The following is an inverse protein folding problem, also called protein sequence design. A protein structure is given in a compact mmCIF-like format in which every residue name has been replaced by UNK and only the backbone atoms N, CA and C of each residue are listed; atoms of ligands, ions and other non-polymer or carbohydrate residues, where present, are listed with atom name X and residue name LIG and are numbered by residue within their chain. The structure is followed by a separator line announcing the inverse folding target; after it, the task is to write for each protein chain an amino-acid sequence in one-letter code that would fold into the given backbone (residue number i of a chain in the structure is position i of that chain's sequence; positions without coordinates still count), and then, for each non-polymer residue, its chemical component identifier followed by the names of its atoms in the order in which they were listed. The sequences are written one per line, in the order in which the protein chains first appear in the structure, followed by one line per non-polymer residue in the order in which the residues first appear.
data_IF_346967077799
#
_entry.id   IF_346967077799
#
_cell.length_a   1.000
_cell.length_b   1.000
_cell.length_c   1.000
_cell.angle_alpha   90.00
_cell.angle_beta   90.00
_cell.angle_gamma   90.00
#
_symmetry.space_group_name_H-M   'P 1'
#
loop_
_entity.id
_entity.type
_entity.pdbx_description
1 polymer ?
#
# COMPACT_ATOMS: atom_id res chain seq x y z
N UNK A 1 7.91 13.49 -9.03
CA UNK A 1 7.30 12.16 -8.53
C UNK A 1 7.46 12.17 -7.54
N UNK A 2 6.04 11.32 -7.10
CA UNK A 2 5.83 11.29 -5.23
C UNK A 2 7.27 10.83 -4.87
N UNK A 3 7.49 11.02 -3.61
CA UNK A 3 8.31 10.11 -2.61
C UNK A 3 7.65 9.85 -1.39
N UNK A 4 8.03 8.79 -0.70
CA UNK A 4 7.82 8.04 0.35
C UNK A 4 8.49 7.74 1.49
N UNK A 5 8.55 7.99 2.34
CA UNK A 5 9.04 7.78 3.99
C UNK A 5 8.50 6.57 4.19
N UNK A 6 8.71 5.22 4.05
CA UNK A 6 7.96 4.18 5.00
C UNK A 6 8.66 3.64 5.75
N UNK A 7 8.52 2.95 7.00
CA UNK A 7 8.91 2.43 7.94
C UNK A 7 8.32 0.51 7.60
N UNK A 8 9.42 -0.16 7.04
CA UNK A 8 8.69 -1.35 6.88
C UNK A 8 10.03 -2.21 6.19
N UNK A 9 9.96 -3.55 5.25
CA UNK A 9 11.01 -4.17 5.14
C UNK A 9 10.40 -4.50 3.59
N UNK A 10 11.62 -5.14 3.06
CA UNK A 10 11.81 -5.67 1.45
C UNK A 10 10.91 -6.81 1.19
N UNK A 11 10.32 -6.91 0.22
CA UNK A 11 9.56 -8.32 0.03
C UNK A 11 10.61 -8.60 -1.43
N UNK A 12 11.25 -9.16 -1.82
CA UNK A 12 11.64 -10.02 -2.73
C UNK A 12 10.85 -10.79 -3.97
N UNK A 13 10.96 -10.11 -5.35
CA UNK A 13 9.98 -10.19 -6.18
C UNK A 13 9.70 -11.78 -6.50
N UNK A 14 10.38 -12.82 -6.52
CA UNK A 14 10.65 -14.36 -6.27
C UNK A 14 9.65 -14.34 -5.30
N UNK A 15 9.73 -13.78 -4.21
CA UNK A 15 8.49 -14.23 -3.02
C UNK A 15 6.99 -13.63 -3.26
N UNK A 16 6.80 -12.52 -3.59
CA UNK A 16 5.74 -12.09 -4.14
C UNK A 16 5.45 -13.02 -5.02
N UNK A 17 5.68 -13.41 -6.09
CA UNK A 17 5.55 -13.99 -7.30
C UNK A 17 4.72 -15.45 -6.17
N UNK A 18 6.03 -15.96 -5.25
CA UNK A 18 5.37 -17.37 -5.03
C UNK A 18 4.20 -16.84 -4.51
N UNK A 19 3.91 -16.03 -3.73
CA UNK A 19 2.99 -15.81 -2.67
C UNK A 19 1.45 -15.53 -3.75
N UNK A 20 1.57 -14.67 -4.63
CA UNK A 20 0.49 -14.60 -5.62
C UNK A 20 -0.41 -15.80 -5.74
N UNK A 21 0.66 -16.41 -6.10
CA UNK A 21 0.41 -18.31 -6.82
C UNK A 21 -0.39 -19.01 -6.24
N UNK A 22 0.65 -19.22 -4.67
CA UNK A 22 0.06 -20.18 -3.83
C UNK A 22 -1.67 -19.64 -3.48
N UNK A 23 -2.15 -18.35 -3.45
CA UNK A 23 -3.02 -17.52 -2.80
C UNK A 23 -3.98 -17.30 -3.79
N UNK A 24 -3.59 -17.76 -5.10
CA UNK A 24 -4.40 -17.70 -6.17
C UNK A 24 -5.18 -16.35 -6.52
N UNK A 25 -3.91 -15.30 -6.24
CA UNK A 25 -4.49 -14.12 -6.37
C UNK A 25 -4.72 -13.72 -7.87
N UNK A 26 -6.04 -13.97 -8.53
CA UNK A 26 -6.27 -13.58 -9.56
C UNK A 26 -6.02 -12.35 -9.88
N UNK A 27 -6.39 -11.43 -9.17
CA UNK A 27 -5.98 -9.67 -9.79
C UNK A 27 -4.91 -9.20 -8.91
N UNK A 28 -4.31 -9.74 -8.73
CA UNK A 28 -2.74 -9.19 -8.04
C UNK A 28 -1.68 -9.60 -9.22
N UNK A 29 -1.06 -8.36 -9.90
CA UNK A 29 0.25 -8.66 -10.94
C UNK A 29 1.42 -8.82 -9.58
N UNK A 30 2.55 -9.88 -9.91
CA UNK A 30 3.29 -9.65 -8.86
C UNK A 30 4.69 -8.63 -9.22
N UNK A 31 4.68 -8.22 -10.46
CA UNK A 31 5.26 -6.86 -10.98
C UNK A 31 4.97 -5.44 -11.09
N UNK A 32 3.83 -5.54 -10.44
CA UNK A 32 2.93 -4.11 -10.10
C UNK A 32 1.70 -4.24 -9.09
N UNK A 33 2.56 -4.31 -7.84
CA UNK A 33 1.67 -4.84 -6.32
C UNK A 33 0.81 -3.52 -6.00
N UNK A 34 1.22 -2.44 -6.64
CA UNK A 34 0.79 -1.03 -6.13
C UNK A 34 -0.78 -0.62 -6.59
N UNK A 35 -1.05 -1.90 -7.58
CA UNK A 35 -2.05 -1.89 -8.33
C UNK A 35 -3.46 -1.68 -7.80
N UNK A 36 -4.99 -1.16 -7.91
CA UNK A 36 -5.60 -0.83 -6.75
C UNK A 36 -6.51 -2.16 -6.76
N UNK A 37 -6.85 -2.65 -7.41
CA UNK A 37 -7.50 -4.29 -7.40
C UNK A 37 -6.52 -5.18 -6.80
N UNK A 38 -5.08 -4.98 -7.52
CA UNK A 38 -4.20 -6.10 -6.51
C UNK A 38 -3.87 -6.10 -5.21
N UNK A 39 -3.32 -4.61 -4.81
CA UNK A 39 -2.98 -4.24 -3.41
C UNK A 39 -4.14 -4.68 -2.94
N UNK A 40 -5.63 -4.42 -2.97
CA UNK A 40 -6.59 -4.61 -2.30
C UNK A 40 -6.56 -6.26 -1.82
N UNK A 41 -6.47 -7.01 -3.08
CA UNK A 41 -6.38 -8.18 -2.85
C UNK A 41 -5.40 -9.14 -2.32
N UNK A 42 -4.40 -8.62 -2.15
CA UNK A 42 -3.08 -8.96 -1.29
C UNK A 42 -3.08 -8.81 0.39
N UNK A 43 -3.89 -7.39 0.34
CA UNK A 43 -3.65 -6.77 1.52
C UNK A 43 -5.56 -7.97 2.40
N UNK A 44 -6.40 -8.40 1.62
CA UNK A 44 -7.50 -8.74 2.00
C UNK A 44 -6.60 -10.59 2.68
N UNK A 45 -5.80 -11.02 1.65
CA UNK A 45 -5.47 -12.51 1.79
C UNK A 45 -4.58 -12.12 3.01
N UNK A 46 -3.71 -10.76 3.38
CA UNK A 46 -2.65 -10.68 4.55
C UNK A 46 -3.95 -10.71 6.04
N UNK A 47 -5.09 -10.01 5.42
CA UNK A 47 -5.91 -9.79 6.62
C UNK A 47 -6.85 -11.50 7.20
N UNK A 48 -6.93 -12.28 5.88
CA UNK A 48 -7.94 -14.01 5.78
C UNK A 48 -6.17 -14.86 6.55
N UNK A 49 -5.34 -14.40 6.12
CA UNK A 49 -3.81 -15.48 6.10
C UNK A 49 -3.23 -15.34 7.99
N UNK A 50 -3.14 -13.72 8.35
CA UNK A 50 -2.80 -13.25 9.31
C UNK A 50 -3.17 -13.17 10.42
N UNK A 51 -3.95 -13.86 11.57
CA UNK A 51 -4.42 -13.58 12.54
C UNK A 51 -4.01 -12.89 13.66
N UNK A 52 -2.90 -12.49 13.68
CA UNK A 52 -2.11 -11.28 14.79
C UNK A 52 -2.21 -9.92 13.72
N UNK A 53 -2.84 -9.62 12.72
CA UNK A 53 -2.62 -8.45 11.99
C UNK A 53 -4.10 -7.85 12.90
N UNK A 54 -3.85 -5.92 13.07
CA UNK A 54 -4.71 -5.02 13.89
C UNK A 54 -5.94 -5.30 13.22
N UNK A 55 -7.15 -5.35 13.12
CA UNK A 55 -8.38 -5.27 12.71
C UNK A 55 -8.34 -3.77 12.37
N UNK A 56 -8.87 -4.34 10.70
CA UNK A 56 -8.63 -2.84 10.13
C UNK A 56 -10.43 -3.04 9.13
N UNK A 57 -11.26 -2.70 8.53
CA UNK A 57 -12.28 -2.95 8.05
C UNK A 57 -12.20 -2.05 7.12
N UNK A 58 -12.43 -2.46 5.82
CA UNK A 58 -12.29 -2.25 4.56
C UNK A 58 -13.71 -1.48 4.64
N UNK A 59 -14.71 -1.17 5.35
CA UNK A 59 -15.99 -0.85 5.17
C UNK A 59 -16.34 0.58 5.87
N UNK A 60 -15.33 0.71 6.57
CA UNK A 60 -14.96 2.40 7.62
C UNK A 60 -14.31 3.08 7.57
N UNK A 61 -13.27 3.12 6.26
CA UNK A 61 -12.00 3.86 6.08
C UNK A 61 -10.92 4.56 7.25
N UNK A 62 -11.71 4.32 8.43
CA UNK A 62 -10.98 4.98 9.78
C UNK A 62 -9.82 3.50 10.49
N UNK A 63 -9.28 4.02 10.24
CA UNK A 63 -7.94 3.00 11.12
C UNK A 63 -8.40 3.13 12.74
N UNK A 64 -8.82 2.32 13.59
CA UNK A 64 -9.20 2.47 14.83
C UNK A 64 -7.42 3.48 15.94
N UNK A 65 -7.33 4.37 15.24
CA UNK A 65 -6.06 5.33 15.46
C UNK A 65 -7.09 6.74 15.78
N UNK A 66 -6.98 7.22 17.48
CA UNK A 66 -7.79 8.12 17.93
C UNK A 66 -7.64 9.25 16.69
N UNK A 67 -8.80 9.79 16.34
CA UNK A 67 -8.89 10.79 15.35
C UNK A 67 -8.07 12.13 15.82
N UNK A 68 -7.67 12.43 14.85
CA UNK A 68 -7.31 14.45 14.98
C UNK A 68 -8.25 14.84 14.67
N UNK A 69 -8.67 15.99 15.96
CA UNK A 69 -10.16 16.66 15.44
C UNK A 69 -9.68 17.36 14.32
N UNK A 70 -10.39 17.87 13.57
CA UNK A 70 -10.72 18.39 11.93
C UNK A 70 -11.03 20.31 12.30
N UNK A 71 -10.26 20.71 12.65
CA UNK A 71 -10.51 22.27 12.22
C UNK A 71 -9.44 22.70 11.84
N UNK A 72 -9.94 22.97 10.13
CA UNK A 72 -9.27 24.18 10.07
C UNK A 72 -9.35 24.22 8.04
N UNK A 73 -10.41 24.58 6.86
CA UNK A 73 -10.53 25.53 6.21
C UNK A 73 -9.64 25.29 5.26
N UNK A 74 -10.24 24.53 4.06
CA UNK A 74 -9.91 25.25 2.56
C UNK A 74 -8.68 25.00 1.95
N UNK A 75 -8.46 24.13 1.37
CA UNK A 75 -7.47 24.17 0.07
C UNK A 75 -8.25 22.35 -0.82
N UNK A 76 -9.56 22.56 -1.90
CA UNK A 76 -10.16 22.14 -2.66
C UNK A 76 -8.75 21.51 -3.85
N UNK A 77 -7.45 21.07 -3.51
CA UNK A 77 -6.47 20.44 -4.00
C UNK A 77 -6.52 18.89 -4.48
N UNK A 78 -7.17 18.43 -5.23
CA UNK A 78 -7.15 17.36 -5.93
C UNK A 78 -6.72 15.96 -5.05
N UNK A 79 -7.46 15.80 -4.14
CA UNK A 79 -8.23 14.23 -3.35
C UNK A 79 -8.15 12.77 -4.56
N UNK A 80 -7.30 13.35 -5.57
CA UNK A 80 -7.74 12.25 -6.94
C UNK A 80 -6.07 11.45 -7.33
N UNK A 81 -5.47 11.27 -6.86
CA UNK A 81 -3.80 10.83 -6.87
C UNK A 81 -2.84 10.13 -5.68
N UNK A 82 -3.82 10.23 -4.61
CA UNK A 82 -2.88 9.30 -3.45
C UNK A 82 -3.38 7.90 -3.68
N UNK A 83 -2.07 7.11 -4.15
CA UNK A 83 -2.58 5.75 -4.65
C UNK A 83 -2.92 5.12 -3.06
N UNK A 84 -2.63 5.45 -1.86
CA UNK A 84 -2.76 5.44 -0.61
C UNK A 84 -3.88 5.01 -0.40
N UNK A 85 -4.42 6.08 -0.92
CA UNK A 85 -6.05 6.11 -0.40
C UNK A 85 -6.41 4.25 -0.41
N UNK A 86 -6.48 3.62 -1.63
CA UNK A 86 -7.48 2.55 -1.77
C UNK A 86 -6.42 1.66 -0.49
N UNK A 87 -5.50 1.64 0.06
CA UNK A 87 -4.85 1.16 1.48
C UNK A 87 -5.13 1.38 2.54
N UNK A 88 -5.58 2.62 2.66
CA UNK A 88 -6.07 3.24 3.98
C UNK A 88 -6.48 2.77 4.58
N UNK A 89 -7.34 1.40 4.45
CA UNK A 89 -8.13 1.27 5.26
C UNK A 89 -7.37 0.14 6.02
N UNK A 90 -6.15 -0.24 5.27
CA UNK A 90 -5.19 -1.80 6.15
C UNK A 90 -3.97 -0.68 7.17
N UNK A 91 -3.54 -1.91 7.92
CA UNK A 91 -2.53 -1.13 9.40
C UNK A 91 -0.97 -1.25 7.69
N UNK A 92 -1.56 -2.09 7.05
CA UNK A 92 0.26 -2.60 6.14
C UNK A 92 -0.40 -1.98 4.68
N UNK A 93 0.67 -1.30 4.13
CA UNK A 93 1.60 -0.67 3.22
C UNK A 93 1.75 -1.24 2.26
N UNK A 94 1.71 -1.41 1.05
CA UNK A 94 2.64 -2.00 -0.28
C UNK A 94 3.10 -0.71 -0.68
N UNK A 95 4.20 -0.64 -1.21
CA UNK A 95 5.08 0.50 -1.57
C UNK A 95 6.19 -0.44 -3.24
N UNK A 96 5.79 0.49 -4.24
CA UNK A 96 7.05 0.15 -5.08
C UNK A 96 7.83 1.17 -5.76
N UNK A 97 9.04 1.08 -6.11
CA UNK A 97 9.93 1.86 -6.43
C UNK A 97 9.55 1.90 -7.96
N UNK A 98 9.17 3.09 -8.62
CA UNK A 98 9.65 2.89 -10.23
C UNK A 98 10.01 4.07 -10.23
N UNK A 99 10.77 4.10 -11.45
CA UNK A 99 11.47 5.75 -12.17
C UNK A 99 11.05 5.72 -13.67
N UNK A 100 9.96 6.40 -13.92
CA UNK A 100 9.59 6.18 -15.72
C UNK A 100 10.84 7.17 -16.56
N UNK A 101 11.70 7.95 -16.06
CA UNK A 101 12.96 7.94 -17.13
C UNK A 101 13.55 6.23 -17.48
N UNK A 102 14.02 5.23 -16.37
CA UNK A 102 14.61 4.10 -16.34
C UNK A 102 13.77 3.14 -17.40
N UNK A 103 14.05 3.00 -18.59
CA UNK A 103 13.97 2.60 -19.61
C UNK A 103 14.40 0.82 -19.54
N UNK A 104 15.27 0.42 -19.10
CA UNK A 104 16.03 -0.36 -19.02
C UNK A 104 15.61 -1.80 -17.35
N UNK A 105 14.46 -1.07 -16.90
CA UNK A 105 14.09 -1.64 -15.95
C UNK A 105 13.22 -1.57 -15.78
N UNK A 106 11.93 -3.18 -16.07
CA UNK A 106 10.37 -2.54 -16.07
C UNK A 106 9.85 -2.73 -14.40
N UNK A 107 10.66 -3.38 -13.87
CA UNK A 107 9.95 -3.61 -12.39
C UNK A 107 11.37 -3.89 -11.38
N UNK A 108 11.52 -3.14 -10.13
CA UNK A 108 12.56 -3.33 -9.06
C UNK A 108 12.62 -5.33 -8.64
N UNK A 109 13.74 -5.36 -8.25
CA UNK A 109 13.76 -6.41 -7.99
C UNK A 109 13.23 -6.62 -6.68
N UNK A 110 12.78 -5.93 -5.65
CA UNK A 110 12.34 -5.75 -4.47
C UNK A 110 10.93 -4.83 -4.25
N UNK A 111 9.60 -5.41 -3.83
CA UNK A 111 8.78 -4.20 -3.61
C UNK A 111 9.16 -3.57 -2.11
N UNK A 112 8.10 -3.00 -1.20
CA UNK A 112 8.24 -2.54 0.11
C UNK A 112 7.02 -3.07 0.82
N UNK A 113 6.73 -3.73 1.82
CA UNK A 113 6.06 -3.76 3.10
C UNK A 113 6.16 -2.55 4.25
N UNK A 114 4.92 -2.52 4.51
CA UNK A 114 5.05 -1.29 5.12
C UNK A 114 4.05 -1.22 6.32
N UNK A 115 4.94 -0.93 7.77
CA UNK A 115 3.17 -0.27 8.69
C UNK A 115 3.32 0.65 8.93
N UNK A 116 4.34 1.81 8.41
CA UNK A 116 3.79 3.09 8.28
C UNK A 116 4.77 4.12 6.97
N UNK A 117 3.84 4.69 6.72
CA UNK A 117 3.98 5.08 5.21
C UNK A 117 3.86 6.96 5.59
N UNK A 118 4.56 7.66 5.23
CA UNK A 118 3.77 9.21 4.69
C UNK A 118 4.44 9.46 3.43
N UNK A 119 3.59 10.73 2.58
CA UNK A 119 4.37 11.06 1.70
C UNK A 119 5.10 12.59 2.32
N UNK A 120 6.70 12.36 1.59
CA UNK A 120 7.56 13.83 1.63
C UNK A 120 7.17 13.98 0.54
N UNK A 121 7.04 15.78 1.19
CA UNK A 121 7.24 16.65 0.27
C UNK A 121 8.07 17.60 0.80
N UNK A 122 8.74 18.93 -0.05
CA UNK A 122 10.09 19.40 0.02
C UNK A 122 10.47 20.30 1.21
N UNK A 123 9.46 19.87 2.31
CA UNK A 123 9.44 20.95 3.88
C UNK A 123 9.03 19.89 4.90
N UNK A 124 9.18 18.40 4.52
CA UNK A 124 8.96 17.32 5.73
C UNK A 124 10.47 17.47 6.23
N UNK A 125 10.39 17.36 7.58
CA UNK A 125 11.41 16.73 8.11
C UNK A 125 11.63 15.20 8.58
N UNK A 126 12.38 14.49 8.31
CA UNK A 126 12.55 13.04 8.04
C UNK A 126 12.51 12.72 9.77
N UNK A 127 13.45 13.16 10.78
CA UNK A 127 13.53 13.40 12.26
C UNK A 127 12.14 13.55 13.07
N UNK A 128 11.33 14.27 12.50
CA UNK A 128 10.23 14.28 13.59
C UNK A 128 9.28 13.35 12.59
N UNK A 129 8.97 13.14 11.28
CA UNK A 129 7.98 11.89 11.30
C UNK A 129 8.78 10.31 11.80
N UNK A 130 10.17 10.44 11.94
CA UNK A 130 10.45 9.39 12.72
C UNK A 130 9.66 9.28 14.47
N UNK A 131 10.26 10.58 15.08
CA UNK A 131 9.69 10.56 16.36
C UNK A 131 8.26 10.39 16.26
N UNK A 132 7.78 10.93 15.62
CA UNK A 132 6.19 10.87 15.32
C UNK A 132 5.96 9.21 15.66
N UNK A 133 6.10 8.61 14.80
CA UNK A 133 6.36 7.25 14.72
C UNK A 133 6.59 6.55 16.08
N UNK A 134 7.62 7.01 16.50
CA UNK A 134 7.70 5.83 17.77
C UNK A 134 6.77 6.65 18.96
N UNK A 135 6.80 7.90 18.96
CA UNK A 135 5.59 8.04 20.18
C UNK A 135 4.65 7.28 19.60
N UNK A 136 3.79 7.17 18.36
CA UNK A 136 2.83 6.57 18.33
C UNK A 136 2.88 4.96 18.80
N UNK A 137 4.13 4.86 18.36
CA UNK A 137 4.17 3.19 18.89
C UNK A 137 4.03 3.01 20.27
N UNK A 138 4.87 3.69 21.29
CA UNK A 138 4.68 3.85 22.72
C UNK A 138 3.22 3.96 23.14
N UNK A 139 2.60 4.47 22.69
CA UNK A 139 0.93 4.92 23.28
C UNK A 139 -0.01 3.81 22.74
N UNK A 140 0.50 2.84 21.51
CA UNK A 140 -0.57 1.82 21.28
C UNK A 140 -0.28 0.92 22.49
N UNK A 141 -1.52 0.09 22.31
CA UNK A 141 -1.34 -1.42 23.65
C UNK A 141 -0.74 -2.34 22.63
N UNK A 142 -0.54 -2.45 21.15
CA UNK A 142 -0.07 -3.37 20.36
C UNK A 142 0.81 -3.10 19.33
N UNK A 143 2.25 -3.23 19.57
CA UNK A 143 3.29 -1.78 18.85
C UNK A 143 3.28 -3.10 17.48
N UNK A 144 3.79 -2.21 16.40
CA UNK A 144 3.88 -3.00 15.51
C UNK A 144 5.06 -3.72 15.31
N UNK A 145 6.32 -3.13 15.81
CA UNK A 145 7.52 -3.64 15.70
C UNK A 145 8.14 -3.77 17.79
N UNK A 146 8.77 -4.70 17.81
CA UNK A 146 9.26 -4.92 19.30
C UNK A 146 10.33 -3.17 19.14
N UNK A 147 9.82 -2.61 20.64
CA UNK A 147 10.73 -1.17 21.02
C UNK A 147 11.68 -1.86 21.66
N UNK A 148 13.29 -1.77 21.54
CA UNK A 148 13.82 -2.39 22.55
C UNK A 148 13.83 -1.65 23.63
N UNK A 149 14.29 -1.90 24.60
CA UNK A 149 14.39 -0.85 26.04
C UNK A 149 15.71 -0.07 25.84
N UNK A 150 15.86 1.29 25.77
CA UNK A 150 16.89 2.39 25.66
C UNK A 150 18.21 1.47 26.49
N UNK A 151 17.72 1.08 27.26
CA UNK A 151 19.33 0.94 28.31
C UNK A 151 19.40 -1.06 28.35
N UNK A 152 18.84 -1.73 27.41
CA UNK A 152 18.88 -3.35 27.79
C UNK A 152 20.06 -3.92 26.51
N UNK A 153 21.21 -4.15 26.91
CA UNK A 153 22.08 -4.98 26.08
C UNK A 153 21.57 -6.62 25.64
N UNK A 154 20.11 -6.72 26.58
CA UNK A 154 20.06 -8.04 26.96
C UNK A 154 19.43 -8.37 25.45
N UNK A 155 19.55 -9.57 24.92
CA UNK A 155 18.41 -10.25 24.05
C UNK A 155 17.49 -11.25 24.51
N UNK A 156 16.65 -10.81 25.12
CA UNK A 156 16.09 -11.77 25.90
C UNK A 156 14.27 -10.73 25.60
N UNK A 157 14.29 -11.46 23.55
CA UNK A 157 12.87 -10.63 23.30
C UNK A 157 12.01 -11.04 23.40
N UNK A 158 11.60 -9.54 24.10
CA UNK A 158 9.63 -9.52 24.63
C UNK A 158 8.54 -10.73 23.28
N UNK A 159 7.85 -10.26 23.72
CA UNK A 159 6.66 -10.96 22.14
C UNK A 159 7.20 -10.11 21.11
N UNK A 160 7.56 -10.34 20.24
CA UNK A 160 7.66 -9.78 18.82
C UNK A 160 6.43 -9.07 18.35
N UNK A 161 6.90 -7.41 17.56
CA UNK A 161 5.60 -6.63 17.71
C UNK A 161 4.74 -7.65 16.17
N UNK A 162 3.43 -7.39 16.40
CA UNK A 162 2.81 -8.23 15.15
C UNK A 162 3.34 -7.62 13.65
N UNK A 163 4.39 -7.02 13.53
CA UNK A 163 4.95 -6.41 12.02
C UNK A 163 5.97 -7.65 11.41
N UNK A 164 6.88 -7.58 13.09
CA UNK A 164 7.83 -8.53 13.08
C UNK A 164 7.79 -10.32 12.64
N UNK A 165 6.15 -10.29 13.07
CA UNK A 165 5.84 -11.85 13.06
C UNK A 165 5.38 -12.61 11.66
N UNK A 166 4.73 -10.98 10.87
CA UNK A 166 4.38 -10.78 9.29
C UNK A 166 5.69 -11.26 8.73
N UNK A 167 6.80 -10.20 8.53
CA UNK A 167 7.88 -10.13 8.14
C UNK A 167 8.57 -11.20 8.07
N UNK A 168 8.40 -12.09 9.41
CA UNK A 168 8.68 -13.55 9.40
C UNK A 168 8.41 -14.27 8.54
N UNK A 169 7.27 -14.12 8.19
CA UNK A 169 6.40 -15.44 7.46
C UNK A 169 6.67 -15.01 6.05
N UNK A 170 6.95 -13.75 5.39
CA UNK A 170 7.13 -12.94 4.15
C UNK A 170 8.34 -13.45 3.67
N UNK A 171 9.49 -12.77 4.76
CA UNK A 171 10.43 -13.09 4.13
C UNK A 171 11.48 -12.93 5.13
N UNK A 172 11.50 -14.08 5.76
CA UNK A 172 12.47 -13.74 7.36
C UNK A 172 13.89 -13.54 8.03
N UNK A 173 14.38 -13.27 6.57
CA UNK A 173 15.96 -12.55 6.44
C UNK A 173 15.64 -11.06 6.47
N UNK A 174 14.32 -10.40 6.14
CA UNK A 174 14.71 -8.82 5.89
C UNK A 174 15.05 -8.24 6.82
N UNK A 175 15.43 -7.08 7.36
CA UNK A 175 15.75 -6.36 8.43
C UNK A 175 14.29 -5.48 7.82
N UNK A 176 13.34 -4.80 8.97
CA UNK A 176 12.58 -3.41 9.36
C UNK A 176 13.70 -2.40 9.42
N UNK A 177 13.31 -1.65 8.46
CA UNK A 177 14.09 -0.14 8.74
C UNK A 177 13.26 0.73 7.80
N UNK A 178 13.99 1.97 7.82
CA UNK A 178 13.29 3.13 7.34
C UNK A 178 13.79 3.17 5.90
N UNK A 179 13.18 3.47 5.08
CA UNK A 179 13.36 3.39 3.63
C UNK A 179 12.91 4.66 2.68
N UNK A 180 13.30 5.41 1.90
CA UNK A 180 12.73 6.40 0.95
C UNK A 180 12.72 6.20 -0.15
N UNK A 181 11.26 6.08 -0.50
CA UNK A 181 10.50 5.06 -1.95
C UNK A 181 10.30 6.25 -2.97
N UNK A 182 10.48 6.17 -4.10
CA UNK A 182 10.32 7.23 -4.94
C UNK A 182 9.54 6.25 -5.83
N UNK A 183 7.96 6.71 -6.10
CA UNK A 183 7.11 5.78 -7.21
C UNK A 183 6.90 6.94 -8.27
N UNK A 184 7.29 7.22 -9.19
CA UNK A 184 6.91 7.88 -10.10
C UNK A 184 5.72 7.45 -11.20
N UNK A 185 5.10 6.56 -10.85
CA UNK A 185 4.61 5.43 -11.47
C UNK A 185 2.89 6.47 -11.77
N UNK A 186 1.87 6.50 -12.67
CA UNK A 186 1.48 7.89 -13.16
C UNK A 186 -0.04 6.43 -12.78
N UNK A 187 -0.92 6.99 -12.67
CA UNK A 187 -2.43 6.34 -12.49
C UNK A 187 -2.85 5.85 -13.69
N UNK A 188 -2.49 4.78 -14.60
CA UNK A 188 -3.09 4.33 -15.83
C UNK A 188 -4.22 4.43 -15.43
N UNK A 189 -5.19 5.31 -16.07
CA UNK A 189 -6.25 5.23 -16.20
C UNK A 189 -6.86 4.22 -17.79
N UNK A 190 -6.93 2.79 -17.36
CA UNK A 190 -7.63 2.07 -18.10
C UNK A 190 -8.38 2.82 -18.26
N UNK A 191 -8.66 3.32 -19.68
CA UNK A 191 -10.17 3.72 -20.16
C UNK A 191 -11.37 2.37 -19.88
N UNK A 192 -12.44 2.03 -19.39
CA UNK A 192 -13.49 1.33 -19.76
C UNK A 192 -13.29 1.13 -21.36
N UNK A 193 -13.43 0.00 -22.03
CA UNK A 193 -13.37 -0.20 -23.51
C UNK A 193 -14.99 0.42 -23.49
N UNK A 194 -15.43 1.16 -24.33
CA UNK A 194 -16.60 1.53 -24.63
C UNK A 194 -17.47 0.27 -24.70
N UNK A 195 -18.01 -0.19 -23.96
CA UNK A 195 -18.91 -1.47 -24.60
C UNK A 195 -19.48 -0.64 -25.51
N UNK A 196 -20.00 -1.53 -26.31
CA UNK A 196 -20.27 -1.30 -27.41
C UNK A 196 -22.62 -1.11 -27.96
N UNK A 197 -22.06 0.19 -27.63
CA UNK A 197 -23.57 0.62 -28.01
C UNK A 197 -23.85 -0.12 -29.19
N UNK A 198 -24.66 -0.73 -29.76
CA UNK A 198 -24.80 -1.94 -30.83
C UNK A 198 -26.16 -0.23 -31.42
N UNK A 199 -25.74 -0.02 -32.97
CA UNK A 199 -26.11 0.56 -33.41
C UNK A 199 -27.71 0.20 -33.72
N UNK A 200 -28.63 0.76 -33.19
CA UNK A 200 -29.77 0.48 -33.98
C UNK A 200 -30.40 1.06 -35.04
N UNK A 201 -29.88 0.59 -36.15
CA UNK A 201 -30.07 0.80 -37.45
C UNK A 201 -31.07 0.56 -37.93
N UNK A 202 -32.39 1.54 -37.46
CA UNK A 202 -33.61 1.49 -38.15
C UNK A 202 -33.96 2.30 -38.96
N UNK A 203 -34.27 0.72 -40.00
CA UNK A 203 -34.91 1.19 -41.44
C UNK A 203 -35.96 1.64 -41.10
N UNK A 204 -36.98 2.54 -42.26
CA UNK A 204 -38.38 2.11 -42.84
C UNK A 204 -38.46 2.27 -44.23
N UNK A 205 -39.18 1.72 -44.59
CA UNK A 205 -39.07 0.65 -45.94
C UNK A 205 -40.40 1.92 -46.36
N UNK A 206 -40.43 2.13 -47.29
CA UNK A 206 -41.87 2.16 -48.23
C UNK A 206 -41.68 3.95 -49.18
N UNK A 207 -41.27 4.02 -50.47
CA UNK A 207 -42.47 4.31 -51.32
C UNK A 207 -42.14 3.95 -52.38
N UNK A 208 -43.04 3.58 -52.99
CA UNK A 208 -42.81 3.45 -54.77
C UNK A 208 -43.56 4.15 -55.24
N UNK A 209 -43.13 4.62 -56.64
CA UNK A 209 -44.20 4.90 -58.03
C UNK A 209 -43.81 5.77 -59.11
N UNK A 210 -43.88 4.76 -60.08
CA UNK A 210 -43.16 5.15 -61.30
C UNK A 210 -42.93 6.36 -61.89
#
# INVERSE_FOLDING_TARGET
MPTYLCHGFRWQRPNIRVYVIVQDLEDASPEWIIAPKGSQSILKSFYDGFSFLPHCSPENGRSILPAKDESDTGNGRAASEDRFGAQSWSAIKLLEEYDPRDVDTVSRPYAYVADYTVRVDLSCSIVDEIVRYEQQQLQSPHPAVSIPPKDSSSSVAGPSGWFERLRDQLEGEAEIRWYVVVNGDEVRDWADEPTGGVANASQPEGECHQ
#
